data_IF_824851630641
#
_entry.id   IF_824851630641
#
_cell.length_a   1.000
_cell.length_b   1.000
_cell.length_c   1.000
_cell.angle_alpha   90.00
_cell.angle_beta   90.00
_cell.angle_gamma   90.00
#
_symmetry.space_group_name_H-M   'P 1'
#
loop_
_entity.id
_entity.type
_entity.pdbx_description
1 polymer ?
#
# COMPACT_ATOMS: atom_id res chain seq x y z
N UNK A 1 14.62 -9.15 -6.17
CA UNK A 1 13.84 -9.51 -7.62
C UNK A 1 15.10 -11.14 -7.80
N UNK A 2 16.33 -11.02 -8.13
CA UNK A 2 17.08 -12.40 -8.66
C UNK A 2 16.83 -13.58 -7.76
N UNK A 3 17.43 -12.88 -6.79
CA UNK A 3 17.99 -13.73 -5.12
C UNK A 3 16.30 -14.65 -5.18
N UNK A 4 15.02 -14.23 -5.17
CA UNK A 4 13.85 -14.93 -4.86
C UNK A 4 13.64 -15.64 -5.68
N UNK A 5 13.92 -15.90 -7.12
CA UNK A 5 13.77 -16.44 -7.86
C UNK A 5 14.81 -17.95 -7.97
N UNK A 6 15.79 -17.57 -7.98
CA UNK A 6 16.81 -18.48 -7.39
C UNK A 6 16.71 -19.07 -6.10
N UNK A 7 15.76 -18.48 -5.39
CA UNK A 7 15.48 -19.60 -3.99
C UNK A 7 14.35 -20.23 -4.49
N UNK A 8 13.60 -19.87 -5.01
CA UNK A 8 12.73 -20.84 -5.43
C UNK A 8 12.56 -21.44 -6.62
N UNK A 9 13.44 -21.50 -7.74
CA UNK A 9 13.80 -22.17 -8.68
C UNK A 9 13.68 -23.95 -7.94
N UNK A 10 13.25 -24.50 -9.05
CA UNK A 10 13.12 -26.33 -8.80
C UNK A 10 12.61 -26.81 -7.89
N UNK A 11 11.49 -25.70 -6.73
CA UNK A 11 10.50 -25.66 -5.67
C UNK A 11 9.35 -25.72 -6.77
N UNK A 12 8.04 -26.68 -6.01
CA UNK A 12 7.42 -26.49 -6.07
C UNK A 12 6.54 -25.24 -6.15
N UNK A 13 5.24 -25.14 -6.91
CA UNK A 13 4.30 -23.65 -6.51
C UNK A 13 3.96 -23.22 -4.83
N UNK A 14 3.28 -24.54 -3.89
CA UNK A 14 2.93 -24.29 -2.99
C UNK A 14 3.95 -24.06 -1.86
N UNK A 15 5.29 -24.36 -2.63
CA UNK A 15 6.58 -24.08 -1.32
C UNK A 15 7.62 -22.74 -1.52
N UNK A 16 6.55 -21.74 -2.60
CA UNK A 16 7.39 -20.61 -2.83
C UNK A 16 7.11 -19.92 -1.48
N UNK A 17 8.54 -19.10 -0.65
CA UNK A 17 8.60 -18.66 0.22
C UNK A 17 9.23 -17.00 -0.36
N UNK A 18 8.64 -15.90 0.43
CA UNK A 18 8.97 -14.64 -0.34
C UNK A 18 8.85 -14.04 0.93
N UNK A 19 10.23 -12.78 1.21
CA UNK A 19 10.22 -12.13 2.04
C UNK A 19 9.62 -11.28 2.29
N UNK A 20 9.76 -10.30 3.55
CA UNK A 20 9.37 -8.92 3.10
C UNK A 20 9.73 -7.65 2.06
N UNK A 21 11.11 -7.75 1.74
CA UNK A 21 11.91 -7.15 0.77
C UNK A 21 11.33 -7.60 -0.75
N UNK A 22 10.78 -8.91 -0.58
CA UNK A 22 10.55 -9.29 -1.81
C UNK A 22 8.82 -9.09 -2.17
N UNK A 23 7.91 -8.87 -1.77
CA UNK A 23 6.85 -8.48 -1.44
C UNK A 23 7.08 -6.92 -1.53
N UNK A 24 7.91 -6.14 -1.25
CA UNK A 24 8.07 -4.77 -1.46
C UNK A 24 7.99 -4.08 -2.78
N UNK A 25 9.38 -5.15 -3.21
CA UNK A 25 9.32 -4.63 -4.70
C UNK A 25 8.10 -4.99 -5.71
N UNK A 26 7.70 -6.66 -5.42
CA UNK A 26 6.33 -6.98 -6.02
C UNK A 26 5.42 -6.09 -6.14
N UNK A 27 5.11 -5.52 -5.04
CA UNK A 27 4.18 -4.82 -4.62
C UNK A 27 4.01 -3.45 -5.51
N UNK A 28 5.31 -2.99 -5.55
CA UNK A 28 5.58 -1.83 -6.34
C UNK A 28 5.27 -1.93 -7.81
N UNK A 29 5.89 -2.81 -7.99
CA UNK A 29 5.28 -3.91 -9.78
C UNK A 29 3.45 -3.89 -10.19
N UNK A 30 2.94 -4.06 -9.03
CA UNK A 30 1.70 -4.42 -9.40
C UNK A 30 0.88 -3.01 -9.13
N UNK A 31 1.56 -2.47 -8.36
CA UNK A 31 0.86 -0.62 -8.46
C UNK A 31 1.07 -0.07 -9.34
N UNK A 32 2.23 0.14 -10.30
CA UNK A 32 2.39 0.52 -11.71
C UNK A 32 1.43 -0.08 -12.52
N UNK A 33 1.12 -1.20 -12.62
CA UNK A 33 0.57 -2.24 -13.65
C UNK A 33 0.02 -3.22 -13.39
N UNK A 34 -1.21 -3.80 -12.98
CA UNK A 34 -1.79 -5.05 -12.46
C UNK A 34 -2.00 -6.38 -13.32
N UNK A 35 -1.95 -5.29 -14.94
CA UNK A 35 -1.79 -6.35 -15.75
C UNK A 35 -0.93 -6.86 -16.25
N UNK A 36 0.07 -5.91 -16.35
CA UNK A 36 1.65 -6.10 -16.54
C UNK A 36 2.40 -6.97 -15.16
N UNK A 37 1.93 -7.00 -13.74
CA UNK A 37 2.29 -7.68 -12.88
C UNK A 37 1.96 -8.97 -13.10
N UNK A 38 0.41 -9.48 -13.80
CA UNK A 38 0.11 -11.25 -14.26
C UNK A 38 1.07 -11.42 -15.16
N UNK A 39 1.25 -10.92 -16.02
CA UNK A 39 1.92 -11.26 -17.47
C UNK A 39 3.62 -11.87 -17.59
N UNK A 40 4.27 -11.26 -15.96
CA UNK A 40 5.13 -11.05 -15.54
C UNK A 40 6.21 -13.07 -15.93
N UNK A 41 6.73 -12.97 -15.97
CA UNK A 41 7.31 -14.45 -16.90
C UNK A 41 8.05 -15.13 -15.69
N UNK A 42 8.24 -14.70 -14.06
CA UNK A 42 9.13 -15.13 -13.42
C UNK A 42 8.53 -15.45 -12.22
N UNK A 43 8.47 -16.02 -11.15
CA UNK A 43 8.56 -16.52 -9.86
C UNK A 43 8.05 -14.87 -9.38
N UNK A 44 6.58 -15.39 -9.08
CA UNK A 44 6.18 -13.72 -8.32
C UNK A 44 5.13 -14.29 -7.37
N UNK A 45 4.71 -13.06 -6.43
CA UNK A 45 3.93 -14.14 -5.28
C UNK A 45 2.44 -13.72 -6.05
N UNK A 46 1.56 -14.46 -5.45
CA UNK A 46 0.05 -14.24 -6.30
C UNK A 46 -0.67 -12.66 -5.79
N UNK A 47 -1.26 -12.85 -6.52
CA UNK A 47 -2.51 -11.58 -6.20
C UNK A 47 -3.02 -11.38 -4.51
N UNK A 48 -3.13 -12.53 -3.90
CA UNK A 48 -3.88 -12.92 -2.76
C UNK A 48 -2.85 -12.54 -1.35
N UNK A 49 -1.71 -12.71 -1.66
CA UNK A 49 -0.31 -12.25 -0.96
C UNK A 49 -0.19 -11.32 -1.04
N UNK A 50 -0.06 -10.38 -2.16
CA UNK A 50 0.29 -8.72 -2.72
C UNK A 50 -1.00 -8.08 -1.99
N UNK A 51 -2.06 -8.68 -2.06
CA UNK A 51 -3.29 -7.66 -1.46
C UNK A 51 -2.97 -8.17 0.11
N UNK A 52 -2.98 -9.29 0.99
CA UNK A 52 -2.76 -9.62 2.23
C UNK A 52 -1.54 -8.90 2.47
N UNK A 53 -0.42 -8.81 2.28
CA UNK A 53 0.64 -7.45 2.46
C UNK A 53 0.22 -6.39 2.59
N UNK A 54 -0.75 -5.63 1.66
CA UNK A 54 -0.99 -4.39 1.40
C UNK A 54 -2.28 -4.41 2.90
N UNK A 55 -3.45 -5.29 3.15
CA UNK A 55 -3.87 -5.15 3.98
C UNK A 55 -3.30 -4.92 5.87
N UNK A 56 -2.00 -5.31 5.84
CA UNK A 56 -1.17 -4.80 7.06
C UNK A 56 -1.02 -3.68 7.49
N UNK A 57 -1.39 -2.38 6.29
CA UNK A 57 -1.36 -1.19 6.27
C UNK A 57 -2.75 -0.90 6.35
N UNK A 58 -3.01 -0.29 7.86
CA UNK A 58 -4.36 0.43 7.99
C UNK A 58 -4.02 2.05 8.10
N UNK A 59 -5.12 2.01 7.15
CA UNK A 59 -5.32 3.34 6.75
C UNK A 59 -6.68 3.95 7.37
N UNK A 60 -6.67 5.05 8.69
CA UNK A 60 -7.46 5.74 8.79
C UNK A 60 -7.72 7.33 8.70
N UNK A 61 -8.65 7.58 8.73
CA UNK A 61 -9.04 8.94 8.51
C UNK A 61 -8.02 10.21 9.41
N UNK A 62 -7.39 11.19 8.94
CA UNK A 62 -6.48 11.95 9.66
C UNK A 62 -5.26 11.75 9.34
N UNK A 63 -4.16 12.07 10.15
CA UNK A 63 -2.64 11.86 9.50
C UNK A 63 -2.39 10.41 9.91
N UNK A 64 -1.13 9.77 9.45
CA UNK A 64 -1.07 8.41 8.96
C UNK A 64 0.27 8.80 10.17
N UNK A 65 0.11 8.12 11.25
CA UNK A 65 1.62 8.26 12.09
C UNK A 65 3.08 7.95 11.49
N UNK A 66 2.57 6.65 10.79
CA UNK A 66 3.34 5.83 10.09
C UNK A 66 4.18 6.08 9.11
N UNK A 67 2.94 6.80 8.35
CA UNK A 67 4.06 7.89 7.18
C UNK A 67 4.18 8.83 7.31
N UNK A 68 4.00 9.65 8.17
CA UNK A 68 4.65 10.34 8.97
C UNK A 68 6.13 10.60 9.78
N UNK A 69 5.98 9.67 10.41
CA UNK A 69 7.58 8.85 11.11
C UNK A 69 8.07 8.56 9.86
N UNK A 70 7.77 7.96 8.83
CA UNK A 70 8.63 7.54 8.01
C UNK A 70 9.27 8.79 7.04
N UNK A 71 8.21 9.50 6.36
CA UNK A 71 8.71 10.96 6.03
C UNK A 71 9.45 11.91 6.50
N UNK A 72 9.83 11.89 8.43
CA UNK A 72 10.44 12.23 9.27
C UNK A 72 12.34 11.57 8.79
N UNK A 73 11.84 10.58 8.82
CA UNK A 73 13.67 9.48 8.79
C UNK A 73 14.12 10.38 7.32
N UNK A 74 13.09 10.29 6.12
CA UNK A 74 13.38 10.84 5.21
C UNK A 74 14.20 11.93 4.98
N UNK A 75 13.21 12.99 5.52
CA UNK A 75 13.89 14.50 5.41
C UNK A 75 15.12 14.70 6.30
N UNK A 76 15.19 14.33 7.39
CA UNK A 76 16.45 13.90 8.51
C UNK A 76 17.52 13.68 8.10
N UNK A 77 17.57 12.91 6.57
CA UNK A 77 18.86 12.16 5.77
C UNK A 77 19.05 13.49 4.83
N UNK A 78 17.96 14.85 4.54
CA UNK A 78 18.78 15.47 3.46
C UNK A 78 19.03 16.56 3.95
N UNK A 79 19.72 17.49 3.31
CA UNK A 79 20.78 18.60 3.47
C UNK A 79 19.42 19.79 3.72
N UNK A 80 19.84 20.65 5.24
CA UNK A 80 19.38 21.73 5.53
C UNK A 80 18.44 22.43 4.59
N UNK A 81 19.13 23.12 3.55
CA UNK A 81 18.60 23.36 2.72
C UNK A 81 17.29 22.85 1.73
N UNK A 82 17.58 21.40 1.66
CA UNK A 82 16.71 20.73 1.16
C UNK A 82 15.52 20.49 1.63
N UNK A 83 15.15 20.85 3.27
CA UNK A 83 14.34 21.05 4.01
C UNK A 83 13.05 21.60 4.12
N UNK A 84 13.26 22.32 3.23
CA UNK A 84 11.94 23.01 3.07
C UNK A 84 10.80 22.64 2.18
N UNK A 85 9.91 22.51 2.27
CA UNK A 85 8.59 21.85 1.68
C UNK A 85 7.44 22.71 1.30
N UNK A 86 6.82 22.51 0.46
CA UNK A 86 4.87 22.95 0.33
C UNK A 86 4.20 21.81 0.64
N UNK A 87 2.98 22.30 1.64
CA UNK A 87 2.10 21.50 1.36
C UNK A 87 0.83 21.81 0.72
N UNK A 88 0.73 21.18 0.12
CA UNK A 88 -0.37 21.53 -1.06
C UNK A 88 -1.55 20.36 -0.68
N UNK A 89 -2.50 20.82 -0.39
CA UNK A 89 -3.83 20.06 -0.96
C UNK A 89 -5.37 20.54 -0.96
N UNK A 90 -5.59 19.70 -1.90
CA UNK A 90 -7.25 20.17 -2.77
C UNK A 90 -8.25 19.22 -2.07
N UNK A 91 -9.48 19.17 -2.53
CA UNK A 91 -10.50 18.07 -2.34
C UNK A 91 -10.70 17.73 -3.59
N UNK A 92 -11.23 15.77 -3.54
CA UNK A 92 -11.63 15.62 -4.47
C UNK A 92 -12.67 15.00 -4.68
N UNK A 93 -14.08 15.12 -5.19
CA UNK A 93 -15.19 15.19 -5.38
C UNK A 93 -15.37 13.30 -5.40
N UNK A 94 -15.96 12.46 -4.49
CA UNK A 94 -15.50 10.93 -4.43
C UNK A 94 -17.55 10.86 -4.44
N UNK A 95 -17.67 9.72 -5.11
CA UNK A 95 -19.16 9.09 -5.93
C UNK A 95 -19.07 8.75 -4.18
N UNK A 96 -20.40 9.14 -3.75
CA UNK A 96 -21.25 8.97 -2.67
C UNK A 96 -21.71 7.52 -2.50
N UNK A 97 -21.35 6.12 -2.33
CA UNK A 97 -21.65 4.79 -1.58
C UNK A 97 -21.18 4.81 -0.65
N UNK A 98 -22.03 3.56 0.29
CA UNK A 98 -21.99 3.30 1.67
C UNK A 98 -21.21 1.87 1.37
N UNK A 99 -20.77 1.49 1.64
CA UNK A 99 -19.87 0.39 2.20
C UNK A 99 -19.49 -0.56 3.42
N UNK A 100 -20.08 -1.64 3.24
CA UNK A 100 -19.86 -2.53 4.29
C UNK A 100 -18.51 -2.96 4.00
N UNK A 101 -17.58 -2.71 5.27
CA UNK A 101 -16.26 -3.34 5.51
C UNK A 101 -16.24 -4.18 7.00
N UNK A 102 -15.81 -6.14 5.95
CA UNK A 102 -16.76 -6.70 6.76
C UNK A 102 -15.33 -7.08 7.77
N UNK A 103 -14.23 -6.30 7.32
CA UNK A 103 -12.49 -6.84 8.19
C UNK A 103 -12.64 -5.94 9.59
N UNK A 104 -13.89 -4.59 9.67
CA UNK A 104 -13.58 -3.81 10.87
C UNK A 104 -15.20 -3.81 11.21
N UNK A 105 -16.33 -4.87 10.46
CA UNK A 105 -17.63 -4.82 10.82
C UNK A 105 -18.43 -3.14 10.93
N UNK A 106 -17.82 -2.58 10.03
CA UNK A 106 -18.45 -1.22 10.12
C UNK A 106 -18.67 -1.00 8.11
N UNK A 107 -19.68 0.36 8.28
CA UNK A 107 -20.47 0.75 7.13
C UNK A 107 -19.48 2.17 7.04
N UNK A 108 -19.09 1.93 6.13
CA UNK A 108 -17.82 3.21 5.80
C UNK A 108 -19.08 4.23 4.45
N UNK A 109 -19.10 5.24 4.50
CA UNK A 109 -19.41 6.10 3.68
C UNK A 109 -19.53 7.82 4.42
N UNK A 110 -20.74 8.30 4.35
CA UNK A 110 -20.37 9.65 4.83
C UNK A 110 -19.82 9.90 6.15
N UNK A 111 -18.71 10.81 6.05
CA UNK A 111 -18.17 11.69 7.18
C UNK A 111 -19.34 12.96 7.65
N UNK A 112 -19.85 12.26 8.91
CA UNK A 112 -20.69 13.48 9.56
C UNK A 112 -19.70 14.12 10.34
N UNK A 113 -19.82 15.67 9.91
CA UNK A 113 -19.43 16.41 10.71
C UNK A 113 -19.73 17.03 11.89
N UNK A 114 -20.63 16.65 12.47
CA UNK A 114 -21.45 16.31 13.81
C UNK A 114 -22.62 17.79 13.39
N UNK A 115 -22.98 18.75 12.28
CA UNK A 115 -23.65 19.22 12.52
C UNK A 115 -25.07 19.29 11.71
N UNK A 116 -25.50 18.19 11.68
CA UNK A 116 -26.44 17.35 11.22
C UNK A 116 -27.04 17.98 10.19
N UNK A 117 -25.97 18.83 9.18
CA UNK A 117 -26.65 19.11 7.79
C UNK A 117 -25.76 18.00 7.18
N UNK A 118 -26.51 17.06 6.36
CA UNK A 118 -26.21 15.90 5.61
C UNK A 118 -25.61 16.73 4.39
#
# INVERSE_FOLDING_TARGET
MLQCNLRNAGRNKHAYRYTLDDKSVFLGINKHGPCGYSSLPMIKPGRSTISRTLKKLRFCPGLNRILMEAMKRWIEALPEQDREVVVVFDEMALRVRFTYDATEDKIVGFVDFGNGVR
#
